data_IF_019990614456
#
_entry.id   IF_019990614456
#
_cell.length_a   1.000
_cell.length_b   1.000
_cell.length_c   1.000
_cell.angle_alpha   90.00
_cell.angle_beta   90.00
_cell.angle_gamma   90.00
#
_symmetry.space_group_name_H-M   'P 1'
#
loop_
_entity.id
_entity.type
_entity.pdbx_description
1 polymer ?
#
# COMPACT_ATOMS: atom_id res chain seq x y z
N UNK A 1 14.89 5.30 64.51
CA UNK A 1 14.42 4.15 63.97
C UNK A 1 13.17 4.24 63.70
N UNK A 2 12.34 3.37 62.33
CA UNK A 2 11.38 3.33 62.26
C UNK A 2 10.28 4.33 61.63
N UNK A 3 10.41 4.08 59.95
CA UNK A 3 9.30 4.32 59.06
C UNK A 3 8.78 3.04 58.75
N UNK A 4 7.15 2.73 58.50
CA UNK A 4 7.21 1.66 58.57
C UNK A 4 6.65 1.64 56.62
N UNK A 5 6.47 0.70 56.00
CA UNK A 5 5.77 0.24 54.51
C UNK A 5 4.36 0.62 54.84
N UNK A 6 4.77 1.35 53.36
CA UNK A 6 3.08 1.20 52.86
C UNK A 6 3.35 1.32 51.06
N UNK A 7 2.37 0.25 50.72
CA UNK A 7 1.50 0.13 49.22
C UNK A 7 2.34 0.24 48.31
N UNK A 8 2.68 -1.39 47.54
CA UNK A 8 1.97 -1.67 47.03
C UNK A 8 1.57 -1.51 45.29
N UNK A 9 1.80 -1.79 44.76
CA UNK A 9 0.84 -1.83 43.11
C UNK A 9 0.47 -0.26 42.83
N UNK A 10 1.55 0.14 41.89
CA UNK A 10 1.44 0.71 40.08
C UNK A 10 1.23 -0.43 39.93
N UNK A 11 0.11 -1.36 39.51
CA UNK A 11 -0.35 -1.59 38.22
C UNK A 11 -0.26 -0.69 37.31
N UNK A 12 0.18 -1.30 35.76
CA UNK A 12 0.17 -1.13 34.96
C UNK A 12 -0.50 0.05 34.19
N UNK A 13 -0.01 1.28 34.05
CA UNK A 13 -0.57 2.68 33.33
C UNK A 13 0.21 2.07 31.80
N UNK A 14 -0.67 1.32 31.06
CA UNK A 14 -1.25 1.50 29.53
C UNK A 14 -0.30 1.72 29.06
N UNK A 15 -0.08 0.42 28.33
CA UNK A 15 0.41 -0.03 26.72
C UNK A 15 -0.19 1.12 25.90
N UNK A 16 0.21 2.02 25.24
CA UNK A 16 -0.49 2.88 24.28
C UNK A 16 -0.35 1.74 23.12
N UNK A 17 -0.74 1.86 22.29
CA UNK A 17 -0.89 1.23 20.95
C UNK A 17 -0.38 0.05 20.52
N UNK A 18 -1.53 -0.95 20.71
CA UNK A 18 -1.49 -2.04 19.96
C UNK A 18 -2.30 -0.81 18.49
N UNK A 19 -1.79 -0.69 17.84
CA UNK A 19 -1.80 -0.49 16.52
C UNK A 19 -0.26 0.48 15.84
N UNK A 20 0.93 -0.57 15.15
CA UNK A 20 1.41 0.12 14.25
C UNK A 20 0.17 -0.21 13.43
N UNK A 21 -0.08 1.34 12.86
CA UNK A 21 -0.29 1.26 11.44
C UNK A 21 0.51 0.77 10.66
N UNK A 22 0.04 -0.30 10.17
CA UNK A 22 0.99 -1.05 9.07
C UNK A 22 0.80 -0.44 7.87
N UNK A 23 1.96 0.89 7.83
CA UNK A 23 2.16 1.96 6.73
C UNK A 23 1.60 1.34 5.64
N UNK A 24 0.63 1.17 4.89
CA UNK A 24 0.19 0.19 4.18
C UNK A 24 0.96 -0.26 3.49
N UNK A 25 2.07 -1.26 2.82
CA UNK A 25 2.83 -2.11 2.84
C UNK A 25 3.50 -1.53 1.33
N UNK A 26 4.46 -0.93 0.86
CA UNK A 26 4.65 -0.25 -0.27
C UNK A 26 3.79 -1.39 -1.36
N UNK A 27 3.21 -1.16 -2.31
CA UNK A 27 3.42 -1.77 -3.82
C UNK A 27 4.72 -2.26 -4.23
N UNK A 28 4.93 -2.87 -3.80
CA UNK A 28 5.89 -4.35 -3.92
C UNK A 28 4.98 -4.99 -5.38
N UNK A 29 5.41 -4.72 -6.54
CA UNK A 29 5.00 -5.67 -7.96
C UNK A 29 5.62 -6.83 -8.06
N UNK A 30 4.71 -7.53 -7.47
CA UNK A 30 4.81 -9.04 -7.58
C UNK A 30 3.76 -9.62 -8.42
N UNK A 31 4.05 -10.97 -9.07
CA UNK A 31 3.28 -11.71 -9.80
C UNK A 31 1.80 -12.51 -9.24
N UNK A 32 1.78 -12.57 -8.12
CA UNK A 32 1.44 -13.21 -7.15
C UNK A 32 0.26 -12.51 -6.28
N UNK A 33 0.18 -10.69 -6.61
CA UNK A 33 -0.37 -10.13 -5.88
C UNK A 33 -1.36 -9.17 -6.80
N UNK A 34 -2.81 -8.56 -6.15
CA UNK A 34 -3.63 -7.91 -6.73
C UNK A 34 -3.22 -6.12 -5.84
N UNK A 35 -3.66 -5.60 -6.35
CA UNK A 35 -3.32 -4.08 -6.14
C UNK A 35 -5.11 -3.31 -6.15
N UNK A 36 -5.18 -3.05 -5.18
CA UNK A 36 -6.37 -2.03 -4.94
C UNK A 36 -6.60 -0.41 -4.71
N UNK A 37 -7.00 0.58 -5.56
CA UNK A 37 -7.46 1.72 -5.91
C UNK A 37 -8.37 2.10 -4.98
N UNK A 38 -9.02 2.22 -3.41
CA UNK A 38 -10.11 2.06 -3.06
C UNK A 38 -11.07 3.30 -2.94
N UNK A 39 -11.89 3.81 -3.15
CA UNK A 39 -13.24 4.50 -3.02
C UNK A 39 -12.66 5.59 -2.56
N UNK A 40 -11.91 5.16 -1.31
CA UNK A 40 -11.37 6.76 -0.23
C UNK A 40 -10.16 7.23 -0.74
N UNK A 41 -9.37 6.63 -1.45
CA UNK A 41 -8.03 7.05 -2.64
C UNK A 41 -7.18 6.01 -1.61
N UNK A 42 -7.47 5.15 -0.92
CA UNK A 42 -6.59 4.01 -0.12
C UNK A 42 -5.70 3.04 -0.92
N UNK A 43 -4.42 3.11 -0.99
CA UNK A 43 -3.55 2.15 -1.56
C UNK A 43 -3.61 0.28 -1.08
N UNK A 44 -4.24 -0.35 -1.09
CA UNK A 44 -4.50 -1.80 -0.70
C UNK A 44 -3.54 -2.70 -1.62
N UNK A 45 -3.05 -4.23 -0.87
CA UNK A 45 -2.24 -5.28 -1.74
C UNK A 45 -2.99 -6.27 -1.33
N UNK A 46 -3.30 -7.18 -2.16
CA UNK A 46 -3.59 -8.45 -1.60
C UNK A 46 -3.08 -9.53 -2.24
N UNK A 47 -2.32 -10.72 -1.16
CA UNK A 47 -1.98 -12.05 -2.06
C UNK A 47 -3.04 -12.72 -2.91
N UNK A 48 -2.79 -13.04 -4.15
CA UNK A 48 -3.52 -13.40 -4.89
C UNK A 48 -3.62 -15.22 -4.51
N UNK A 49 -4.69 -15.71 -4.24
CA UNK A 49 -5.21 -17.22 -4.11
C UNK A 49 -5.52 -17.61 -5.78
N UNK A 50 -5.65 -18.85 -5.94
CA UNK A 50 -6.03 -19.91 -6.70
C UNK A 50 -7.70 -19.98 -6.76
N UNK A 51 -8.19 -19.61 -5.87
CA UNK A 51 -9.50 -20.51 -5.39
C UNK A 51 -10.56 -19.96 -6.64
N UNK A 52 -10.78 -18.74 -6.42
CA UNK A 52 -11.21 -17.70 -7.55
C UNK A 52 -11.10 -17.01 -8.75
N UNK A 53 -10.13 -17.17 -9.40
CA UNK A 53 -9.21 -16.73 -10.54
C UNK A 53 -10.19 -16.59 -11.82
N UNK A 54 -11.51 -17.54 -12.02
CA UNK A 54 -12.29 -17.78 -13.06
C UNK A 54 -13.28 -16.21 -12.42
N UNK A 55 -13.39 -16.17 -10.87
CA UNK A 55 -14.73 -14.54 -10.61
C UNK A 55 -13.79 -13.02 -11.00
N UNK A 56 -12.46 -13.28 -10.80
CA UNK A 56 -11.50 -12.36 -10.56
C UNK A 56 -11.53 -12.01 -12.39
N UNK A 57 -11.19 -12.62 -13.12
CA UNK A 57 -11.00 -12.65 -14.66
C UNK A 57 -12.58 -12.37 -15.57
N UNK A 58 -13.30 -12.23 -14.68
CA UNK A 58 -14.76 -12.26 -15.13
C UNK A 58 -15.18 -10.84 -15.32
N UNK A 59 -15.18 -10.11 -16.70
CA UNK A 59 -15.37 -8.46 -16.97
C UNK A 59 -13.78 -7.82 -16.55
N UNK A 60 -12.62 -8.19 -16.21
CA UNK A 60 -11.65 -7.65 -16.08
C UNK A 60 -10.80 -7.27 -17.09
N UNK A 61 -10.74 -6.08 -17.69
CA UNK A 61 -9.89 -5.65 -18.72
C UNK A 61 -8.60 -5.49 -18.84
N UNK A 62 -7.59 -6.09 -19.54
CA UNK A 62 -6.02 -5.99 -20.21
C UNK A 62 -5.78 -4.68 -20.23
N UNK A 63 -5.03 -4.21 -19.48
CA UNK A 63 -3.74 -2.89 -19.34
C UNK A 63 -3.58 -2.90 -20.31
N UNK A 64 -3.48 -2.27 -21.67
CA UNK A 64 -2.70 -1.66 -22.87
C UNK A 64 -0.91 -1.45 -22.60
N UNK A 65 -0.51 -2.13 -23.24
CA UNK A 65 0.86 -2.10 -23.42
C UNK A 65 1.62 -0.49 -23.09
N UNK A 66 2.52 -0.26 -22.19
CA UNK A 66 2.91 1.24 -22.70
C UNK A 66 1.87 2.03 -21.58
N UNK A 67 1.06 1.85 -20.69
CA UNK A 67 0.43 2.32 -19.54
C UNK A 67 1.26 2.78 -18.82
N UNK A 68 1.63 3.61 -18.39
CA UNK A 68 1.93 4.21 -16.75
C UNK A 68 1.30 4.69 -15.58
N UNK A 69 1.00 4.02 -14.50
CA UNK A 69 0.55 3.40 -13.29
C UNK A 69 1.41 4.75 -12.17
N UNK A 70 0.78 5.84 -11.97
CA UNK A 70 1.43 6.48 -11.17
C UNK A 70 0.78 6.94 -9.62
N UNK A 71 1.08 7.51 -8.04
CA UNK A 71 0.37 7.97 -7.57
C UNK A 71 1.17 9.71 -7.58
N UNK A 72 -0.17 10.59 -7.93
CA UNK A 72 0.58 12.06 -7.70
C UNK A 72 1.13 12.44 -6.22
N UNK A 73 0.81 13.76 -6.42
CA UNK A 73 1.25 14.45 -4.97
C UNK A 73 0.17 14.51 -4.09
N UNK A 74 -1.10 14.29 -4.39
CA UNK A 74 -2.32 14.59 -4.05
C UNK A 74 -2.70 13.11 -3.62
N UNK A 75 -1.94 12.14 -3.74
CA UNK A 75 -2.21 10.54 -2.87
C UNK A 75 -3.38 9.92 -3.93
N UNK A 76 -3.70 11.02 -5.20
CA UNK A 76 -4.14 10.13 -5.81
C UNK A 76 -3.50 8.84 -7.23
N UNK A 77 -4.40 7.78 -7.25
CA UNK A 77 -3.82 7.07 -8.82
C UNK A 77 -4.22 7.26 -9.51
N UNK A 78 -3.01 7.64 -10.53
CA UNK A 78 -3.79 7.97 -12.28
C UNK A 78 -2.64 7.39 -13.00
N UNK A 79 -3.55 6.88 -14.11
CA UNK A 79 -2.76 6.48 -14.76
C UNK A 79 -2.67 6.86 -16.35
N UNK A 80 -1.98 6.74 -17.13
CA UNK A 80 -1.57 7.28 -18.66
C UNK A 80 -1.19 6.26 -19.95
N UNK A 81 -1.66 6.58 -21.06
CA UNK A 81 -1.67 5.65 -22.32
C UNK A 81 -0.47 6.74 -23.45
N UNK A 82 0.11 7.66 -22.96
CA UNK A 82 1.17 8.23 -24.28
C UNK A 82 2.36 7.78 -23.55
N UNK A 83 3.46 8.72 -24.36
CA UNK A 83 4.63 8.91 -24.33
C UNK A 83 5.53 8.93 -22.72
N UNK A 84 5.95 7.93 -22.13
CA UNK A 84 6.89 7.89 -20.76
C UNK A 84 8.23 7.86 -20.78
N UNK A 85 8.40 7.00 -21.81
CA UNK A 85 10.04 7.08 -21.74
C UNK A 85 10.46 8.14 -23.42
N UNK A 86 11.77 8.84 -23.32
CA UNK A 86 12.05 9.14 -24.45
C UNK A 86 12.74 7.95 -25.25
N UNK A 87 13.00 8.49 -26.71
CA UNK A 87 13.47 7.58 -27.54
C UNK A 87 14.93 6.69 -27.27
N UNK A 88 15.34 7.14 -26.41
CA UNK A 88 16.79 6.16 -25.93
C UNK A 88 16.19 5.47 -24.47
N UNK A 89 15.57 5.61 -23.86
CA UNK A 89 14.20 4.87 -22.97
C UNK A 89 14.38 5.33 -21.55
N UNK A 90 14.80 6.46 -21.58
CA UNK A 90 15.00 7.51 -20.25
C UNK A 90 13.67 7.92 -20.26
N UNK A 91 13.03 7.61 -18.95
CA UNK A 91 11.91 8.29 -18.11
C UNK A 91 11.65 9.78 -18.20
N UNK A 92 10.29 9.94 -19.14
CA UNK A 92 10.36 11.63 -18.91
C UNK A 92 10.16 12.21 -17.77
N UNK A 93 10.11 11.89 -16.99
CA UNK A 93 9.42 12.83 -15.61
C UNK A 93 10.13 12.22 -14.39
N UNK A 94 11.33 11.81 -14.61
CA UNK A 94 12.43 11.41 -13.87
C UNK A 94 13.02 12.93 -13.40
N UNK A 95 13.38 13.09 -12.36
CA UNK A 95 14.72 14.40 -11.81
C UNK A 95 15.70 13.99 -13.07
N UNK A 96 15.91 15.47 -13.34
CA UNK A 96 17.28 15.82 -14.47
C UNK A 96 18.91 15.87 -13.90
#
# INVERSE_FOLDING_TARGET
>A
MATFLMAAALTTLAAPALAQDASPAPWELKSDMGYAYGKDGSTLAYKMGTNNAGLLLKGAKKVPRGTLFFVGQNGQLYMRSGPYLEGDGKFMFGSN
#
